data_IF_581897158314
#
_entry.id   IF_581897158314
#
_cell.length_a   1.000
_cell.length_b   1.000
_cell.length_c   1.000
_cell.angle_alpha   90.00
_cell.angle_beta   90.00
_cell.angle_gamma   90.00
#
_symmetry.space_group_name_H-M   'P 1'
#
loop_
_entity.id
_entity.type
_entity.pdbx_description
1 polymer ?
#
# COMPACT_ATOMS: atom_id res chain seq x y z
N UNK A 1 15.18 11.43 -0.39
CA UNK A 1 16.02 10.55 -1.77
C UNK A 1 14.94 11.57 -2.59
N UNK A 2 13.75 11.52 -2.44
CA UNK A 2 12.89 11.75 -3.36
C UNK A 2 13.28 13.27 -4.33
N UNK A 3 13.54 13.88 -3.20
CA UNK A 3 13.48 15.52 -3.27
C UNK A 3 15.12 15.78 -3.81
N UNK A 4 15.98 14.43 -3.97
CA UNK A 4 17.30 15.01 -4.20
C UNK A 4 16.92 14.43 -6.09
N UNK A 5 16.85 13.31 -6.28
CA UNK A 5 16.33 12.44 -7.42
C UNK A 5 15.42 13.59 -8.44
N UNK A 6 14.54 14.12 -8.03
CA UNK A 6 13.47 14.93 -8.62
C UNK A 6 14.30 16.08 -9.02
N UNK A 7 14.97 16.74 -8.11
CA UNK A 7 15.68 17.98 -8.07
C UNK A 7 17.24 17.96 -9.49
N UNK A 8 17.33 16.52 -9.77
CA UNK A 8 18.68 16.42 -10.75
C UNK A 8 17.59 16.14 -11.71
N UNK A 9 15.99 16.26 -12.13
CA UNK A 9 15.20 15.95 -13.13
C UNK A 9 15.14 14.43 -13.52
N UNK A 10 15.44 13.55 -12.85
CA UNK A 10 15.47 12.09 -12.87
C UNK A 10 14.17 11.93 -12.51
N UNK A 11 13.37 10.98 -13.11
CA UNK A 11 11.90 10.22 -12.87
C UNK A 11 12.19 9.39 -11.30
N UNK A 12 11.31 9.35 -11.10
CA UNK A 12 11.28 7.93 -9.45
C UNK A 12 10.46 7.58 -9.49
N UNK A 13 10.28 6.07 -8.73
CA UNK A 13 9.58 5.68 -8.09
C UNK A 13 9.34 5.31 -6.61
N UNK A 14 8.56 5.18 -5.99
CA UNK A 14 8.73 5.05 -4.67
C UNK A 14 7.95 3.52 -4.14
N UNK A 15 9.43 2.95 -3.19
CA UNK A 15 8.64 1.45 -2.37
C UNK A 15 9.46 1.44 -1.30
N UNK A 16 9.87 2.44 -0.80
CA UNK A 16 10.54 2.41 0.46
C UNK A 16 9.48 2.23 1.82
N UNK A 17 8.52 2.82 1.44
CA UNK A 17 7.28 2.70 2.89
C UNK A 17 6.35 1.42 2.35
N UNK A 18 6.35 0.63 1.68
CA UNK A 18 5.41 -0.53 0.72
C UNK A 18 6.04 -1.59 0.99
N UNK A 19 7.30 -1.75 1.44
CA UNK A 19 7.49 -3.60 2.40
C UNK A 19 6.81 -4.14 2.82
N UNK A 20 6.07 -5.11 2.53
CA UNK A 20 5.08 -5.75 2.74
C UNK A 20 5.37 -7.23 3.56
N UNK A 21 7.02 -7.72 3.38
CA UNK A 21 7.53 -8.82 3.99
C UNK A 21 7.87 -8.26 5.66
N UNK A 22 7.94 -7.16 5.82
CA UNK A 22 8.08 -6.53 7.16
C UNK A 22 6.92 -6.49 8.00
N UNK A 23 6.43 -7.66 8.68
CA UNK A 23 5.32 -7.67 9.41
C UNK A 23 5.12 -7.14 10.37
N UNK A 24 4.53 -6.25 10.98
CA UNK A 24 3.87 -6.04 12.08
C UNK A 24 2.69 -6.59 12.82
N UNK A 25 2.20 -6.03 14.14
CA UNK A 25 1.12 -7.18 14.60
C UNK A 25 -0.02 -6.27 14.13
N UNK A 26 -0.36 -6.16 13.04
CA UNK A 26 -2.01 -6.38 12.64
C UNK A 26 -1.91 -4.89 12.35
N UNK A 27 -2.72 -4.27 11.33
CA UNK A 27 -2.82 -3.04 11.01
C UNK A 27 -1.86 -2.04 10.09
N UNK A 28 -1.05 -2.85 10.06
CA UNK A 28 -0.03 -2.08 9.58
C UNK A 28 -0.21 -1.65 7.85
N UNK A 29 -1.06 -2.13 7.35
CA UNK A 29 -1.71 -1.53 5.93
C UNK A 29 -2.09 0.13 6.00
N UNK A 30 -2.41 0.62 7.07
CA UNK A 30 -2.61 1.70 7.67
C UNK A 30 -1.26 3.03 7.28
N UNK A 31 -0.05 2.30 8.03
CA UNK A 31 1.15 2.62 7.42
C UNK A 31 1.48 2.58 5.72
N UNK A 32 0.84 2.01 5.42
CA UNK A 32 1.36 1.85 3.59
C UNK A 32 0.22 3.08 3.16
N UNK A 33 -1.28 3.02 3.52
CA UNK A 33 -2.22 4.17 3.32
C UNK A 33 -1.28 5.24 3.31
N UNK A 34 -0.86 5.86 4.65
CA UNK A 34 -0.31 6.73 4.80
C UNK A 34 0.54 7.48 3.87
N UNK A 35 1.63 6.41 3.18
CA UNK A 35 2.60 6.89 2.90
C UNK A 35 2.38 7.79 1.89
N UNK A 36 2.13 8.77 1.38
CA UNK A 36 2.31 9.79 0.33
C UNK A 36 3.70 10.18 -0.34
N UNK A 37 3.80 9.80 -1.66
CA UNK A 37 5.33 9.90 -2.33
C UNK A 37 5.43 11.60 -2.59
N UNK A 38 4.30 12.38 -2.49
CA UNK A 38 4.51 13.31 -2.67
C UNK A 38 5.07 14.58 -1.44
N UNK A 39 5.22 13.66 -0.57
CA UNK A 39 5.49 14.59 0.94
C UNK A 39 7.12 14.56 1.42
N UNK A 40 7.26 15.31 0.01
CA UNK A 40 8.85 15.98 0.24
C UNK A 40 8.55 17.43 -0.13
N UNK A 41 9.52 18.41 0.18
CA UNK A 41 10.10 19.65 -0.11
C UNK A 41 10.43 19.82 -1.99
N UNK A 42 9.47 19.90 -2.47
CA UNK A 42 9.83 20.15 -3.94
C UNK A 42 8.66 20.98 -4.89
N UNK A 43 9.37 21.74 -6.07
CA UNK A 43 8.24 22.60 -6.50
C UNK A 43 7.08 21.39 -7.29
N UNK A 44 6.30 21.66 -8.01
CA UNK A 44 5.43 21.11 -8.58
C UNK A 44 5.73 20.25 -10.21
N UNK A 45 6.79 20.83 -10.83
CA UNK A 45 7.78 20.06 -11.78
C UNK A 45 8.38 18.75 -11.02
N UNK A 46 9.21 19.11 -9.81
CA UNK A 46 9.96 18.04 -9.72
C UNK A 46 8.98 17.12 -8.99
N UNK A 47 7.60 17.05 -8.09
CA UNK A 47 6.55 16.26 -7.84
C UNK A 47 5.51 15.39 -9.51
N UNK A 48 6.04 16.07 -10.21
CA UNK A 48 5.72 15.51 -11.50
C UNK A 48 6.25 14.69 -11.88
N UNK A 49 8.00 14.07 -11.30
CA UNK A 49 8.47 13.28 -11.73
C UNK A 49 8.21 12.04 -10.81
N UNK A 50 7.57 12.17 -10.15
CA UNK A 50 7.53 10.96 -9.43
C UNK A 50 5.90 10.65 -9.97
N UNK A 51 6.70 9.34 -10.96
CA UNK A 51 5.95 8.36 -11.53
C UNK A 51 5.13 7.24 -11.03
N UNK A 52 4.97 6.90 -10.08
CA UNK A 52 3.83 5.78 -8.91
C UNK A 52 5.74 5.40 -7.87
N UNK A 53 4.86 4.14 -7.85
CA UNK A 53 5.86 3.11 -6.98
C UNK A 53 5.16 1.77 -6.83
N UNK A 54 5.93 0.84 -5.69
CA UNK A 54 5.59 -0.50 -5.91
C UNK A 54 5.74 -1.25 -4.66
N UNK A 55 4.55 -1.65 -4.05
CA UNK A 55 4.58 -2.77 -3.12
C UNK A 55 5.66 -4.15 -3.29
N UNK A 56 6.44 -3.98 -2.35
CA UNK A 56 7.97 -5.14 -2.37
C UNK A 56 7.33 -6.56 -1.70
N UNK A 57 7.36 -7.64 -1.73
CA UNK A 57 6.99 -8.23 -1.21
C UNK A 57 8.64 -9.32 -1.31
N UNK A 58 9.83 -9.51 -0.45
CA UNK A 58 10.57 -9.59 -0.52
C UNK A 58 10.66 -11.03 -0.13
N UNK A 59 11.11 -12.27 -0.32
CA UNK A 59 10.86 -13.29 -0.11
C UNK A 59 12.03 -14.64 0.82
N UNK A 60 12.68 -13.97 1.59
CA UNK A 60 13.47 -14.07 2.55
C UNK A 60 12.43 -15.31 3.65
N UNK A 61 11.22 -14.94 3.95
CA UNK A 61 10.36 -15.64 4.40
C UNK A 61 9.25 -16.03 4.19
N UNK A 62 9.20 -15.91 2.42
CA UNK A 62 7.74 -15.93 1.83
C UNK A 62 7.90 -17.30 0.81
N UNK A 63 6.99 -18.11 0.80
CA UNK A 63 7.32 -19.17 -0.25
C UNK A 63 5.02 -19.45 -0.62
N UNK A 64 4.82 -20.57 -1.05
CA UNK A 64 3.62 -20.67 -1.89
C UNK A 64 2.78 -20.65 -0.93
N UNK A 65 3.08 -21.07 0.28
CA UNK A 65 2.27 -21.07 1.58
C UNK A 65 1.48 -20.21 2.42
N UNK A 66 2.28 -19.16 2.13
CA UNK A 66 1.99 -17.92 2.75
C UNK A 66 1.90 -16.44 2.13
N UNK A 67 2.03 -16.55 0.84
CA UNK A 67 2.41 -15.22 -0.20
C UNK A 67 0.98 -14.33 -0.29
N UNK A 68 -0.08 -15.33 -0.49
CA UNK A 68 -1.19 -14.56 -1.04
C UNK A 68 -1.86 -13.72 0.09
N UNK A 69 -2.02 -14.56 1.75
CA UNK A 69 -2.16 -13.93 2.98
C UNK A 69 -1.53 -12.73 3.35
N UNK A 70 -0.45 -12.83 2.92
CA UNK A 70 1.06 -11.88 3.44
C UNK A 70 0.70 -10.20 2.28
N UNK A 71 0.34 -10.88 1.72
CA UNK A 71 0.45 -9.68 0.07
C UNK A 71 -1.59 -9.02 0.03
N UNK A 72 -2.65 -10.22 0.06
CA UNK A 72 -3.87 -9.38 0.67
C UNK A 72 -4.10 -9.45 2.15
N UNK A 73 -4.78 -8.42 2.51
CA UNK A 73 -5.16 -6.97 1.88
C UNK A 73 -4.44 -6.44 1.74
N UNK A 74 -3.40 -5.78 2.24
CA UNK A 74 -2.47 -5.22 2.80
C UNK A 74 -1.86 -4.40 1.37
N UNK A 75 -1.21 -4.68 0.14
CA UNK A 75 -1.26 -4.33 -0.53
C UNK A 75 -2.09 -3.18 -1.03
N UNK A 76 -3.64 -3.33 -0.79
CA UNK A 76 -4.91 -2.55 -1.60
C UNK A 76 -4.80 -1.09 -0.77
N UNK A 77 -3.86 -1.11 0.28
CA UNK A 77 -3.92 0.22 0.92
C UNK A 77 -2.52 0.80 -0.46
N UNK A 78 -1.89 0.45 -0.34
CA UNK A 78 -0.56 1.50 -1.53
C UNK A 78 -1.39 1.58 -3.44
N UNK A 79 -2.47 0.40 -3.09
CA UNK A 79 -2.60 0.35 -4.49
C UNK A 79 -4.10 1.44 -4.57
N UNK A 80 -4.69 1.31 -3.77
CA UNK A 80 -5.16 2.99 -3.41
C UNK A 80 -4.97 4.66 -3.29
N UNK A 81 -3.52 4.45 -2.75
CA UNK A 81 -2.54 5.11 -2.71
C UNK A 81 -2.19 5.57 -4.11
N UNK A 82 -2.15 4.79 -5.11
CA UNK A 82 -1.37 5.16 -6.31
C UNK A 82 -2.42 5.23 -7.47
N UNK A 83 -3.97 4.76 -6.64
CA UNK A 83 -4.79 5.02 -8.14
C UNK A 83 -5.81 6.43 -7.61
N UNK A 84 -6.05 6.58 -6.34
CA UNK A 84 -6.49 7.68 -6.26
C UNK A 84 -6.28 9.18 -6.24
N UNK A 85 -8.09 10.11 -6.20
CA UNK A 85 -7.63 11.20 -5.73
C UNK A 85 -6.24 11.62 -4.69
N UNK A 86 -5.39 12.16 -4.51
CA UNK A 86 -4.64 12.97 -3.25
C UNK A 86 -5.74 13.49 -2.33
N UNK A 87 -6.98 13.37 -2.55
CA UNK A 87 -8.41 14.04 -1.34
C UNK A 87 -8.31 12.67 -0.72
N UNK A 88 -8.14 11.70 -1.12
CA UNK A 88 -9.00 10.28 -0.70
C UNK A 88 -7.92 9.98 0.15
N UNK A 89 -8.09 10.50 1.69
CA UNK A 89 -6.69 10.36 2.24
C UNK A 89 -7.12 10.32 4.21
N UNK A 90 -8.78 9.74 4.01
CA UNK A 90 -9.02 9.33 5.12
C UNK A 90 -8.85 8.15 5.49
N UNK A 91 -8.23 7.12 6.57
CA UNK A 91 -7.73 5.92 6.70
C UNK A 91 -8.86 5.31 7.63
N UNK A 92 -9.73 5.64 8.30
CA UNK A 92 -10.84 5.13 8.87
C UNK A 92 -11.98 5.37 7.94
N UNK A 93 -11.98 5.97 7.08
CA UNK A 93 -13.13 5.56 5.72
C UNK A 93 -12.67 4.31 5.03
N UNK A 94 -11.51 4.19 5.02
CA UNK A 94 -10.90 3.32 3.98
C UNK A 94 -11.16 1.84 4.49
N UNK A 95 -10.69 2.03 5.73
CA UNK A 95 -10.81 0.65 7.02
C UNK A 95 -12.26 -0.21 6.50
N UNK A 96 -13.62 1.04 6.56
CA UNK A 96 -14.80 0.36 6.16
C UNK A 96 -14.52 -0.32 4.55
N UNK A 97 -14.19 0.44 3.83
CA UNK A 97 -13.64 -0.37 2.66
C UNK A 97 -12.96 -1.49 2.02
N UNK A 98 -11.92 -0.93 2.60
CA UNK A 98 -10.77 -2.36 2.88
C UNK A 98 -11.67 -3.93 3.33
N UNK A 99 -12.31 -3.81 4.13
CA UNK A 99 -13.23 -5.12 4.81
C UNK A 99 -14.03 -5.71 3.65
N UNK A 100 -15.02 -4.93 3.09
CA UNK A 100 -15.70 -5.24 2.17
C UNK A 100 -14.72 -5.45 0.99
N UNK A 101 -13.94 -4.56 0.78
CA UNK A 101 -12.67 -5.65 -0.38
C UNK A 101 -11.88 -6.94 0.46
N UNK A 102 -11.85 -6.89 1.30
CA UNK A 102 -11.31 -8.19 1.93
C UNK A 102 -12.16 -9.60 1.61
N UNK A 103 -13.43 -9.52 2.10
CA UNK A 103 -14.62 -10.10 1.64
C UNK A 103 -15.04 -10.80 0.22
N UNK A 104 -14.81 -9.14 -0.64
CA UNK A 104 -15.19 -9.43 -2.11
C UNK A 104 -13.75 -10.34 -2.70
N UNK A 105 -12.47 -10.26 -2.24
CA UNK A 105 -11.41 -10.93 -2.53
C UNK A 105 -11.75 -12.41 -2.24
N UNK A 106 -12.08 -12.64 -0.68
CA UNK A 106 -12.09 -14.27 0.00
C UNK A 106 -13.59 -14.94 -1.35
N UNK A 107 -14.59 -14.34 -1.66
CA UNK A 107 -15.29 -14.60 -2.33
C UNK A 107 -14.74 -14.82 -3.76
N UNK A 108 -13.74 -14.22 -4.01
CA UNK A 108 -12.84 -14.84 -5.37
C UNK A 108 -11.94 -15.49 -5.50
N UNK A 109 -12.01 -16.05 -4.21
CA UNK A 109 -10.53 -17.20 -3.95
C UNK A 109 -9.11 -16.81 -3.13
N UNK A 110 -8.80 -15.27 -3.23
CA UNK A 110 -8.19 -14.67 -2.94
C UNK A 110 -8.23 -15.11 -1.23
N UNK A 111 -7.11 -15.74 -0.70
CA UNK A 111 -7.18 -16.22 0.62
C UNK A 111 -6.72 -14.74 1.43
N UNK A 112 -7.29 -13.47 1.63
CA UNK A 112 -6.82 -12.31 2.22
C UNK A 112 -7.32 -12.33 3.70
N UNK A 113 -6.13 -11.86 4.50
CA UNK A 113 -6.26 -11.56 6.09
C UNK A 113 -7.07 -10.81 6.23
N UNK A 114 -7.58 -11.15 7.65
CA UNK A 114 -8.74 -9.67 8.35
C UNK A 114 -7.21 -8.45 8.36
N UNK A 115 -8.44 -7.47 8.06
CA UNK A 115 -7.81 -6.32 8.18
C UNK A 115 -7.43 -5.07 9.06
N UNK A 116 -8.38 -5.66 9.87
CA UNK A 116 -8.82 -4.50 11.01
C UNK A 116 -9.29 -5.56 11.93
N UNK A 117 -8.51 -6.66 12.45
CA UNK A 117 -9.00 -7.30 13.64
C UNK A 117 -10.04 -8.37 13.24
N UNK A 118 -10.91 -8.79 14.28
CA UNK A 118 -11.81 -9.65 14.31
C UNK A 118 -13.00 -9.28 13.86
N UNK A 119 -13.59 -10.15 12.81
CA UNK A 119 -14.51 -10.00 11.63
C UNK A 119 -15.07 -11.31 11.01
N UNK A 120 -16.06 -11.06 10.02
CA UNK A 120 -16.82 -12.28 9.12
C UNK A 120 -16.92 -11.58 7.87
N UNK A 121 -17.21 -12.33 6.80
CA UNK A 121 -17.69 -12.21 5.54
C UNK A 121 -18.80 -13.22 5.47
N UNK A 122 -19.92 -12.87 4.94
CA UNK A 122 -20.88 -13.59 4.31
C UNK A 122 -20.98 -14.27 2.89
#
# INVERSE_FOLDING_TARGET
LLNKITRDGLPALLSSCWYLDHLSTGGDWRKFYNCDPHDFIGTGQQKSLVLGGEACMWSEVVNGHNILSRIFPRVSATAEKLWSAASVNNADEAARRLEEQTCRMNHRGIPAQPPNGPGFCI
#
